data_IF_592809178867
#
_entry.id   IF_592809178867
#
_cell.length_a   1.000
_cell.length_b   1.000
_cell.length_c   1.000
_cell.angle_alpha   90.00
_cell.angle_beta   90.00
_cell.angle_gamma   90.00
#
_symmetry.space_group_name_H-M   'P 1'
#
loop_
_entity.id
_entity.type
_entity.pdbx_description
1 polymer ?
#
# COMPACT_ATOMS: atom_id res chain seq x y z
N UNK A 1 -21.49 11.01 33.39
CA UNK A 1 -20.93 10.25 32.92
C UNK A 1 -19.68 10.49 33.52
N UNK A 2 -19.24 9.11 34.20
CA UNK A 2 -18.36 8.32 34.99
C UNK A 2 -16.53 9.25 34.73
N UNK A 3 -15.61 9.61 35.23
CA UNK A 3 -14.21 10.48 35.13
C UNK A 3 -14.03 8.85 33.83
N UNK A 4 -14.01 7.73 34.32
CA UNK A 4 -13.75 6.58 33.71
C UNK A 4 -13.91 6.47 32.23
N UNK A 5 -15.24 6.86 32.18
CA UNK A 5 -16.25 6.72 30.59
C UNK A 5 -15.42 8.04 29.91
N UNK A 6 -15.19 8.92 30.33
CA UNK A 6 -13.81 9.97 29.31
C UNK A 6 -12.77 9.43 29.33
N UNK A 7 -11.99 8.55 29.34
CA UNK A 7 -11.07 8.34 29.54
C UNK A 7 -10.84 7.25 28.21
N UNK A 8 -11.71 6.19 28.30
CA UNK A 8 -12.12 5.30 27.91
C UNK A 8 -12.36 6.02 26.18
N UNK A 9 -13.11 7.09 26.05
CA UNK A 9 -13.12 7.79 25.03
C UNK A 9 -12.22 8.20 23.89
N UNK A 10 -10.95 9.27 25.11
CA UNK A 10 -10.22 9.64 24.70
C UNK A 10 -9.27 9.08 24.30
N UNK A 11 -8.95 7.57 24.99
CA UNK A 11 -7.96 6.44 24.45
C UNK A 11 -8.46 6.25 23.10
N UNK A 12 -9.85 5.65 22.95
CA UNK A 12 -10.50 4.91 21.53
C UNK A 12 -10.45 6.12 20.38
N UNK A 13 -10.25 7.05 20.65
CA UNK A 13 -9.81 8.30 19.96
C UNK A 13 -8.90 8.88 19.25
N UNK A 14 -7.88 8.55 20.44
CA UNK A 14 -6.23 8.54 20.02
C UNK A 14 -5.88 7.47 18.99
N UNK A 15 -6.36 6.12 19.39
CA UNK A 15 -6.46 4.96 19.01
C UNK A 15 -6.09 5.05 17.17
N UNK A 16 -7.72 5.57 17.30
CA UNK A 16 -8.72 5.49 15.80
C UNK A 16 -7.69 6.94 15.05
N UNK A 17 -7.12 7.92 15.46
CA UNK A 17 -5.89 9.00 15.09
C UNK A 17 -4.62 7.87 14.62
N UNK A 18 -4.21 7.23 15.53
CA UNK A 18 -2.74 6.70 15.13
C UNK A 18 -3.24 5.83 14.06
N UNK A 19 -4.01 5.06 13.80
CA UNK A 19 -4.34 3.53 13.07
C UNK A 19 -4.70 4.53 11.86
N UNK A 20 -5.54 5.56 11.47
CA UNK A 20 -5.45 6.31 10.52
C UNK A 20 -4.31 6.78 9.89
N UNK A 21 -3.12 7.29 10.86
CA UNK A 21 -2.22 7.87 10.04
C UNK A 21 -0.98 6.74 10.17
N UNK A 22 -1.41 5.27 10.39
CA UNK A 22 -0.72 4.09 9.98
C UNK A 22 -0.93 3.25 8.44
N UNK A 23 -1.84 3.82 8.67
CA UNK A 23 -2.55 3.21 7.05
C UNK A 23 -2.10 4.47 5.90
N UNK A 24 -2.21 5.67 6.25
CA UNK A 24 -2.14 6.85 5.37
C UNK A 24 -0.63 7.01 5.14
N UNK A 25 -0.19 6.32 6.03
CA UNK A 25 1.66 6.27 6.04
C UNK A 25 1.89 5.46 4.83
N UNK A 26 1.17 4.38 5.41
CA UNK A 26 1.46 2.63 3.96
C UNK A 26 1.45 3.11 2.74
N UNK A 27 -0.26 3.58 2.66
CA UNK A 27 -1.00 3.16 1.08
C UNK A 27 0.17 4.75 0.19
N UNK A 28 0.18 6.06 1.15
CA UNK A 28 0.84 7.30 0.54
C UNK A 28 2.44 7.11 0.24
N UNK A 29 3.40 5.92 0.66
CA UNK A 29 4.26 5.72 0.29
C UNK A 29 4.90 5.76 -1.00
N UNK A 30 6.13 6.14 -1.27
CA UNK A 30 6.66 6.21 -2.28
C UNK A 30 6.87 4.53 -2.80
N UNK A 31 7.63 3.51 -2.10
CA UNK A 31 7.91 2.39 -2.37
C UNK A 31 6.45 1.17 -1.80
N UNK A 32 5.00 2.33 -1.63
CA UNK A 32 3.81 1.50 -2.68
C UNK A 32 3.57 1.28 -3.75
N UNK A 33 4.08 2.48 -4.89
CA UNK A 33 3.78 3.02 -6.67
C UNK A 33 4.37 1.37 -7.26
N UNK A 34 3.39 0.37 -7.49
CA UNK A 34 3.26 -0.65 -8.68
C UNK A 34 3.52 -1.64 -7.59
N UNK A 35 3.10 -1.53 -6.33
CA UNK A 35 2.93 -2.52 -5.47
C UNK A 35 1.65 -1.99 -4.87
N UNK A 36 0.58 -1.33 -5.19
CA UNK A 36 -0.47 -0.82 -4.23
C UNK A 36 -1.49 -2.25 -3.61
N UNK A 37 -2.09 -3.31 -4.31
CA UNK A 37 -2.19 -3.90 -3.73
C UNK A 37 -1.67 -5.13 -2.16
N UNK A 38 -0.36 -5.38 -2.34
CA UNK A 38 0.15 -5.22 -1.47
C UNK A 38 0.25 -4.16 -0.13
N UNK A 39 0.23 -3.18 -0.53
CA UNK A 39 0.70 -2.06 0.32
C UNK A 39 -1.20 -1.84 1.29
N UNK A 40 -2.05 -2.47 0.16
CA UNK A 40 -3.31 -2.24 0.53
C UNK A 40 -3.81 -3.39 1.63
N UNK A 41 -3.23 -4.70 1.64
CA UNK A 41 -2.71 -5.57 1.97
C UNK A 41 -2.32 -5.23 3.53
N UNK A 42 -1.12 -4.74 3.46
CA UNK A 42 -0.44 -4.39 5.09
C UNK A 42 -1.43 -3.13 5.68
N UNK A 43 -1.89 -2.39 4.85
CA UNK A 43 -2.54 -1.18 5.47
C UNK A 43 -3.68 -1.59 6.23
N UNK A 44 -4.38 -2.73 5.56
CA UNK A 44 -6.23 -2.81 5.73
C UNK A 44 -6.47 -4.10 6.70
N UNK A 45 -5.77 -5.13 6.20
CA UNK A 45 -5.49 -6.94 6.83
C UNK A 45 -4.44 -6.93 7.49
N UNK A 46 -3.67 -6.28 8.12
CA UNK A 46 -2.17 -6.66 9.03
C UNK A 46 -2.21 -5.28 10.37
N UNK A 47 -1.89 -5.82 11.44
CA UNK A 47 -1.64 -4.97 12.72
C UNK A 47 0.49 -4.47 12.31
N UNK A 48 0.84 -4.85 10.63
CA UNK A 48 2.16 -4.13 10.95
C UNK A 48 2.46 -2.83 11.20
N UNK A 49 3.57 -2.47 11.77
CA UNK A 49 4.25 -1.40 11.73
C UNK A 49 4.21 -0.33 10.48
N UNK A 50 3.57 0.72 10.40
CA UNK A 50 4.17 1.36 8.90
C UNK A 50 5.37 1.14 8.35
N UNK A 51 6.80 1.18 9.42
CA UNK A 51 8.11 1.28 9.00
C UNK A 51 7.95 -0.22 8.58
N UNK A 52 7.66 -1.26 9.46
CA UNK A 52 7.59 -2.80 8.72
C UNK A 52 7.19 -2.56 7.44
N UNK A 53 5.77 -2.51 7.21
CA UNK A 53 5.22 -2.54 5.83
C UNK A 53 5.98 -2.05 4.78
N UNK A 54 6.41 -0.85 5.15
CA UNK A 54 7.65 0.29 3.93
C UNK A 54 8.79 -0.58 3.89
N UNK A 55 9.64 -1.22 4.91
CA UNK A 55 10.71 -2.16 4.66
C UNK A 55 10.19 -3.41 3.37
N UNK A 56 8.75 -3.86 4.31
CA UNK A 56 8.78 -5.08 3.21
C UNK A 56 8.02 -4.97 1.85
N UNK A 57 7.73 -3.22 1.17
CA UNK A 57 7.41 -3.08 0.35
C UNK A 57 8.15 -2.68 -0.52
N UNK A 58 9.73 -2.11 0.04
CA UNK A 58 10.50 -1.65 -0.75
C UNK A 58 11.38 -2.96 -1.41
N UNK A 59 11.16 -4.18 -0.50
CA UNK A 59 12.06 -5.39 -1.35
C UNK A 59 11.02 -6.26 -2.13
N UNK A 60 9.66 -6.03 -2.23
CA UNK A 60 8.60 -6.47 -3.07
C UNK A 60 8.91 -6.33 -4.16
N UNK A 61 8.63 -7.52 -5.43
CA UNK A 61 8.82 -7.00 -6.63
C UNK A 61 7.62 -5.96 -6.94
N UNK A 62 8.13 -4.92 -7.92
CA UNK A 62 6.80 -4.16 -8.40
C UNK A 62 6.54 -5.32 -9.86
N UNK A 63 5.24 -4.67 -9.32
CA UNK A 63 4.13 -5.29 -10.33
C UNK A 63 4.24 -4.54 -11.69
N UNK A 64 4.62 -4.47 -12.93
CA UNK A 64 4.24 -4.13 -14.11
C UNK A 64 2.74 -5.11 -14.18
N UNK A 65 1.78 -4.86 -13.90
CA UNK A 65 0.43 -5.85 -14.47
C UNK A 65 0.60 -6.91 -15.39
N UNK A 66 0.23 -7.74 -15.31
CA UNK A 66 0.22 -8.85 -16.01
C UNK A 66 0.22 -8.15 -17.83
N UNK A 67 -1.10 -7.26 -17.63
CA UNK A 67 -2.00 -6.33 -18.48
C UNK A 67 -0.59 -5.56 -19.56
N UNK A 68 -0.29 -4.86 -18.47
CA UNK A 68 1.22 -4.16 -19.02
C UNK A 68 2.55 -4.87 -19.99
N UNK A 69 2.92 -6.16 -18.66
CA UNK A 69 3.98 -6.93 -19.36
C UNK A 69 3.53 -7.67 -20.44
N UNK A 70 1.87 -7.68 -20.76
CA UNK A 70 1.32 -8.29 -22.06
C UNK A 70 1.33 -6.74 -23.23
N UNK A 71 0.77 -5.58 -23.33
CA UNK A 71 0.99 -4.60 -24.00
C UNK A 71 2.20 -4.30 -24.14
N UNK A 72 3.44 -4.77 -23.48
CA UNK A 72 4.92 -4.57 -23.60
C UNK A 72 5.31 -5.50 -24.66
N UNK A 73 4.50 -6.67 -24.70
CA UNK A 73 4.87 -7.82 -25.28
C UNK A 73 4.35 -7.52 -26.83
N UNK A 74 3.09 -7.21 -26.79
CA UNK A 74 2.20 -6.91 -28.23
C UNK A 74 2.94 -5.64 -28.79
N UNK A 75 3.54 -4.69 -28.33
CA UNK A 75 4.13 -3.09 -28.10
C UNK A 75 5.47 -3.50 -29.41
N UNK A 76 5.76 -4.69 -28.78
CA UNK A 76 7.41 -5.10 -29.62
C UNK A 76 7.32 -5.87 -30.44
N UNK A 77 6.38 -6.58 -30.25
CA UNK A 77 5.97 -7.53 -31.74
C UNK A 77 5.56 -6.79 -33.22
N UNK A 78 4.52 -5.33 -32.53
CA UNK A 78 4.02 -4.56 -33.57
C UNK A 78 5.22 -3.79 -34.36
N UNK A 79 6.05 -3.54 -33.72
CA UNK A 79 7.21 -3.11 -33.85
C UNK A 79 8.22 -3.70 -35.13
N UNK A 80 8.18 -4.81 -34.89
CA UNK A 80 8.88 -6.01 -35.16
C UNK A 80 8.20 -6.13 -36.57
N UNK A 81 6.51 -6.13 -36.57
CA UNK A 81 6.10 -6.29 -38.20
C UNK A 81 6.23 -5.03 -38.83
N UNK A 82 6.06 -4.27 -38.26
CA UNK A 82 6.72 -2.54 -38.92
C UNK A 82 8.40 -2.45 -39.81
N UNK A 83 9.07 -3.25 -39.63
CA UNK A 83 10.32 -3.24 -39.89
C UNK A 83 10.76 -1.57 -38.82
N UNK A 84 10.26 -1.60 -37.80
CA UNK A 84 10.94 -0.15 -37.30
C UNK A 84 12.07 -0.98 -35.88
#
# INVERSE_FOLDING_TARGET
MSVEDGKIIRAAAAAAIAERARIATILNHESAKGREALARHFALETDMTASDAVSALAVAPSGYSVQEVELAKGSAEMRRILGK
#
